data_IF_940950917075
#
_entry.id   IF_940950917075
#
_cell.length_a   1.000
_cell.length_b   1.000
_cell.length_c   1.000
_cell.angle_alpha   90.00
_cell.angle_beta   90.00
_cell.angle_gamma   90.00
#
_symmetry.space_group_name_H-M   'P 1'
#
loop_
_entity.id
_entity.type
_entity.pdbx_description
1 polymer ?
#
# COMPACT_ATOMS: atom_id res chain seq x y z
N UNK A 1 -3.41 -14.32 5.18
CA UNK A 1 -4.39 -13.86 4.19
C UNK A 1 -3.88 -13.01 2.60
N UNK A 2 -3.48 -13.71 1.61
CA UNK A 2 -3.46 -12.47 0.29
C UNK A 2 -4.27 -11.44 0.21
N UNK A 3 -3.42 -10.16 0.00
CA UNK A 3 -4.52 -8.93 -0.49
C UNK A 3 -5.74 -9.37 -1.63
N UNK A 4 -6.58 -8.25 -1.54
CA UNK A 4 -7.68 -8.67 -2.70
C UNK A 4 -7.47 -7.40 -3.69
N UNK A 5 -7.53 -7.38 -4.73
CA UNK A 5 -7.71 -6.44 -5.86
C UNK A 5 -8.93 -5.38 -5.32
N UNK A 6 -8.35 -3.88 -5.24
CA UNK A 6 -8.99 -2.65 -4.67
C UNK A 6 -8.95 -2.82 -3.60
N UNK A 7 -8.38 -3.41 -2.68
CA UNK A 7 -8.07 -3.51 -1.44
C UNK A 7 -7.47 -2.02 -0.91
N UNK A 8 -7.80 -0.79 -0.08
CA UNK A 8 -6.77 -0.21 0.67
C UNK A 8 -5.80 -0.64 1.27
N UNK A 9 -4.70 -0.42 1.24
CA UNK A 9 -3.45 -0.30 1.84
C UNK A 9 -2.87 1.06 2.73
N UNK A 10 -2.25 0.46 3.65
CA UNK A 10 -1.36 1.77 4.31
C UNK A 10 0.31 1.65 4.73
N UNK A 11 1.00 2.16 3.66
CA UNK A 11 2.35 2.29 3.90
C UNK A 11 2.64 2.28 5.13
N UNK A 12 3.74 1.36 5.73
CA UNK A 12 4.41 1.14 7.14
C UNK A 12 5.65 1.83 7.44
N UNK A 13 6.63 2.22 6.32
CA UNK A 13 7.30 3.65 5.85
C UNK A 13 7.83 4.46 5.13
N UNK A 14 7.89 5.13 5.71
CA UNK A 14 8.78 6.07 4.16
C UNK A 14 9.58 5.60 2.88
N UNK A 15 8.86 5.92 1.99
CA UNK A 15 9.35 5.78 0.28
C UNK A 15 9.76 7.40 -0.28
N UNK A 16 11.34 7.59 0.31
CA UNK A 16 11.37 9.07 -0.10
C UNK A 16 11.75 9.49 -1.57
N UNK A 17 11.73 8.10 -2.36
CA UNK A 17 11.89 8.58 -3.85
C UNK A 17 10.52 8.95 -4.47
N UNK A 18 9.72 8.90 -4.07
CA UNK A 18 7.77 9.08 -4.14
C UNK A 18 7.48 9.97 -3.59
N UNK A 19 7.92 10.79 -2.51
CA UNK A 19 7.57 11.72 -1.19
C UNK A 19 6.22 10.69 -0.74
N UNK A 20 6.63 9.29 -0.62
CA UNK A 20 5.20 8.70 0.42
C UNK A 20 5.57 8.66 1.47
N UNK A 21 4.61 9.63 2.79
CA UNK A 21 5.22 9.21 4.02
C UNK A 21 4.80 7.51 4.05
N UNK A 22 5.27 7.04 5.54
CA UNK A 22 4.44 6.10 6.36
C UNK A 22 2.84 6.32 6.92
N UNK A 23 2.03 5.21 6.52
CA UNK A 23 0.56 5.84 6.83
C UNK A 23 0.11 6.23 5.54
N UNK A 24 0.59 6.43 4.42
CA UNK A 24 0.21 6.75 2.99
C UNK A 24 -0.74 5.96 2.79
N UNK A 25 -1.68 6.08 2.23
CA UNK A 25 -2.90 5.18 2.00
C UNK A 25 -2.58 4.81 0.30
N UNK A 26 -2.85 3.70 -0.44
CA UNK A 26 -2.71 3.21 -1.60
C UNK A 26 -3.86 1.87 -1.87
N UNK A 27 -4.44 1.87 -2.77
CA UNK A 27 -5.40 0.88 -3.39
C UNK A 27 -4.70 -0.13 -4.35
N UNK A 28 -4.94 -1.19 -3.80
CA UNK A 28 -3.96 -2.69 -4.97
C UNK A 28 -4.91 -2.76 -6.38
N UNK A 29 -4.39 -2.52 -7.23
CA UNK A 29 -4.06 -2.42 -8.78
C UNK A 29 -4.31 -3.85 -9.45
N UNK A 30 -2.99 -3.98 -9.12
CA UNK A 30 -2.88 -5.79 -9.68
C UNK A 30 -2.45 -6.90 -8.60
N UNK A 31 -2.14 -8.32 -8.86
CA UNK A 31 -1.40 -8.84 -8.59
C UNK A 31 -0.87 -10.02 -9.00
N UNK A 32 0.85 -9.88 -8.60
CA UNK A 32 1.60 -10.43 -9.27
C UNK A 32 2.04 -11.52 -8.69
N UNK A 33 1.21 -12.39 -7.32
CA UNK A 33 1.55 -13.18 -6.66
C UNK A 33 1.26 -13.08 -5.23
N UNK A 34 2.17 -14.28 -4.55
CA UNK A 34 1.13 -14.54 -3.07
C UNK A 34 1.49 -13.38 -2.09
N UNK A 35 2.77 -12.43 -2.59
CA UNK A 35 3.38 -11.06 -1.86
C UNK A 35 3.40 -10.03 -2.53
N UNK A 36 3.39 -10.30 -4.07
CA UNK A 36 3.72 -8.87 -5.04
C UNK A 36 2.68 -8.12 -5.34
N UNK A 37 2.23 -6.85 -5.25
CA UNK A 37 0.94 -6.12 -5.27
C UNK A 37 1.29 -4.88 -6.19
N UNK A 38 0.95 -4.32 -7.22
CA UNK A 38 0.81 -3.12 -7.38
C UNK A 38 0.07 -2.11 -6.66
N UNK A 39 0.47 -1.09 -6.29
CA UNK A 39 -0.22 0.01 -5.26
C UNK A 39 0.18 1.30 -6.10
N UNK A 40 -1.38 1.35 -6.06
CA UNK A 40 -1.89 2.78 -6.78
C UNK A 40 -1.73 3.99 -5.58
N UNK A 41 -1.32 5.16 -5.55
CA UNK A 41 -1.34 5.89 -5.04
C UNK A 41 -1.44 7.15 -5.12
N UNK A 42 -2.59 7.95 -4.45
CA UNK A 42 -3.51 8.87 -5.32
C UNK A 42 -3.28 10.22 -4.63
N UNK A 43 -3.53 11.46 -5.17
CA UNK A 43 -3.73 12.76 -4.42
C UNK A 43 -4.61 13.43 -4.58
N UNK A 44 -4.69 14.66 -3.48
CA UNK A 44 -6.15 15.30 -3.30
C UNK A 44 -7.17 15.25 -4.49
N UNK A 45 -6.66 15.72 -5.50
CA UNK A 45 -7.31 15.89 -6.60
C UNK A 45 -7.80 14.59 -7.76
N UNK A 46 -7.13 13.65 -6.78
CA UNK A 46 -7.58 12.15 -7.78
C UNK A 46 -6.59 12.30 -8.83
N UNK A 47 -5.23 12.62 -9.04
CA UNK A 47 -4.06 12.67 -10.08
C UNK A 47 -3.04 11.26 -9.32
N UNK A 48 -2.37 10.95 -10.23
CA UNK A 48 -2.10 9.42 -9.61
C UNK A 48 -0.49 10.05 -9.11
N UNK A 49 -0.24 9.74 -8.09
CA UNK A 49 0.91 9.89 -7.43
C UNK A 49 2.20 9.48 -7.79
N UNK A 50 1.88 8.50 -7.44
CA UNK A 50 2.91 6.76 -7.42
C UNK A 50 2.00 5.34 -7.91
N UNK A 51 2.41 4.90 -8.80
CA UNK A 51 2.14 3.26 -9.35
C UNK A 51 3.29 2.59 -9.30
N UNK A 52 3.16 1.35 -7.38
CA UNK A 52 4.46 0.79 -7.10
C UNK A 52 4.51 -0.84 -7.04
N UNK A 53 5.25 -1.44 -7.36
CA UNK A 53 5.14 -2.84 -6.71
C UNK A 53 5.48 -3.04 -5.62
N UNK A 54 5.09 -3.80 -4.91
CA UNK A 54 5.15 -3.55 -3.32
C UNK A 54 5.02 -5.09 -2.75
N UNK A 55 5.92 -5.23 -1.90
CA UNK A 55 5.75 -6.69 -1.10
C UNK A 55 5.03 -6.41 0.26
N UNK A 56 3.50 -7.24 0.31
CA UNK A 56 2.58 -6.98 1.26
C UNK A 56 2.85 -7.49 2.85
N UNK A 57 4.29 -7.93 2.93
CA UNK A 57 4.96 -8.24 4.21
C UNK A 57 5.23 -7.32 5.00
N UNK A 58 6.07 -6.31 3.78
CA UNK A 58 7.25 -5.29 3.98
C UNK A 58 6.96 -4.43 3.91
N UNK A 59 5.64 -4.22 3.12
CA UNK A 59 5.57 -2.37 2.52
C UNK A 59 4.26 -1.63 3.00
N UNK A 60 3.27 -2.66 3.53
CA UNK A 60 2.24 -1.86 4.16
C UNK A 60 0.94 -2.94 4.95
N UNK A 61 0.40 -2.76 5.41
CA UNK A 61 -0.99 -3.32 6.13
C UNK A 61 -2.31 -3.03 5.77
N UNK A 62 -3.14 -3.24 6.23
CA UNK A 62 -4.54 -3.31 5.84
C UNK A 62 -4.48 -2.07 7.15
N UNK A 63 -5.73 -0.95 6.54
CA UNK A 63 -5.98 0.45 7.77
C UNK A 63 -6.56 -0.29 8.68
N UNK A 64 -6.54 0.19 9.83
CA UNK A 64 -7.49 0.10 11.21
C UNK A 64 -7.00 -1.62 11.29
N UNK A 65 -6.42 -2.34 10.91
CA UNK A 65 -5.33 -3.60 11.87
C UNK A 65 -4.12 -2.88 12.57
N UNK A 66 -4.93 -2.68 13.66
CA UNK A 66 -3.63 -2.28 14.98
C UNK A 66 -3.66 -3.51 14.86
N UNK A 67 -1.91 -3.64 15.40
CA UNK A 67 -1.62 -5.31 15.61
C UNK A 67 -1.90 -5.36 17.17
N UNK A 68 -2.89 -6.24 17.68
CA UNK A 68 -3.18 -6.76 18.97
C UNK A 68 -1.86 -6.77 19.27
N UNK A 69 -1.30 -6.30 20.12
CA UNK A 69 -0.20 -6.02 20.96
C UNK A 69 -0.86 -6.76 21.93
N UNK A 70 0.14 -7.85 22.35
CA UNK A 70 -0.16 -8.69 23.54
C UNK A 70 -0.46 -8.76 25.04
#
# INVERSE_FOLDING_TARGET
MPYQLLAVVELIRDIPEHHLPAGARGVIVDIYGQDKYEVEFVGENGETLALLALNGQTNFKQPGKLGTAS
#
